data_IF_277728439229
#
_entry.id   IF_277728439229
#
_cell.length_a   1.000
_cell.length_b   1.000
_cell.length_c   1.000
_cell.angle_alpha   90.00
_cell.angle_beta   90.00
_cell.angle_gamma   90.00
#
_symmetry.space_group_name_H-M   'P 1'
#
loop_
_entity.id
_entity.type
_entity.pdbx_description
1 polymer ?
#
# COMPACT_ATOMS: atom_id res chain seq x y z
N UNK A 1 37.85 -47.76 -30.38
CA UNK A 1 37.83 -46.31 -29.34
C UNK A 1 37.74 -45.24 -30.17
N UNK A 2 36.42 -45.02 -29.92
CA UNK A 2 36.17 -43.29 -30.61
C UNK A 2 34.39 -43.04 -29.84
N UNK A 3 34.03 -42.15 -28.50
CA UNK A 3 33.62 -41.73 -27.68
C UNK A 3 33.43 -40.58 -28.33
N UNK A 4 32.38 -40.09 -28.84
CA UNK A 4 31.56 -38.86 -29.35
C UNK A 4 30.85 -38.76 -27.83
N UNK A 5 31.07 -37.14 -27.24
CA UNK A 5 30.83 -37.00 -26.39
C UNK A 5 29.27 -36.13 -26.82
N UNK A 6 28.14 -36.19 -26.91
CA UNK A 6 27.03 -35.27 -27.20
C UNK A 6 26.80 -34.34 -26.05
N UNK A 7 27.06 -32.87 -25.84
CA UNK A 7 26.91 -31.78 -24.87
C UNK A 7 25.26 -31.54 -25.47
N UNK A 8 24.35 -32.21 -24.89
CA UNK A 8 22.62 -31.71 -24.78
C UNK A 8 22.84 -30.19 -23.91
N UNK A 9 22.95 -29.16 -24.83
CA UNK A 9 22.62 -27.86 -23.52
C UNK A 9 20.73 -27.47 -24.16
N UNK A 10 19.99 -28.31 -23.10
CA UNK A 10 18.77 -27.81 -22.93
C UNK A 10 18.64 -26.77 -22.17
N UNK A 11 18.57 -25.58 -22.99
CA UNK A 11 18.23 -24.21 -22.41
C UNK A 11 16.73 -23.81 -22.00
N UNK A 12 16.12 -24.51 -21.03
CA UNK A 12 15.01 -24.60 -19.91
C UNK A 12 15.17 -22.35 -19.71
N UNK A 13 14.38 -22.44 -21.16
CA UNK A 13 13.65 -20.67 -21.04
C UNK A 13 12.55 -20.66 -20.41
N UNK A 14 12.19 -21.03 -19.01
CA UNK A 14 11.93 -20.45 -18.00
C UNK A 14 11.00 -19.31 -18.83
N UNK A 15 9.69 -19.42 -19.21
CA UNK A 15 8.73 -18.10 -19.66
C UNK A 15 8.06 -17.68 -18.48
N UNK A 16 9.08 -16.57 -17.57
CA UNK A 16 8.21 -15.87 -16.52
C UNK A 16 7.14 -15.23 -16.94
N UNK A 17 5.97 -15.08 -17.17
CA UNK A 17 4.90 -14.49 -17.55
C UNK A 17 5.06 -13.24 -16.24
N UNK A 18 5.42 -12.02 -16.78
CA UNK A 18 5.57 -10.69 -16.43
C UNK A 18 4.45 -10.03 -16.05
N UNK A 19 2.95 -10.83 -16.09
CA UNK A 19 1.57 -10.52 -16.01
C UNK A 19 1.07 -10.50 -14.67
N UNK A 20 1.87 -10.42 -13.73
CA UNK A 20 1.42 -9.79 -12.22
C UNK A 20 2.77 -8.56 -11.99
N UNK A 21 1.44 -7.28 -12.84
CA UNK A 21 1.26 -5.95 -11.82
C UNK A 21 0.81 -6.27 -11.25
N UNK A 22 1.68 -6.26 -9.54
CA UNK A 22 1.00 -6.11 -8.54
C UNK A 22 0.87 -4.63 -8.41
N UNK A 23 -0.93 -3.84 -9.03
CA UNK A 23 -1.52 -2.75 -8.72
C UNK A 23 -2.38 -3.08 -7.39
N UNK A 24 -2.04 -2.31 -6.81
CA UNK A 24 -2.75 -2.29 -5.89
C UNK A 24 -4.48 -2.19 -5.99
N UNK A 25 -4.81 -3.55 -5.35
CA UNK A 25 -6.26 -3.67 -5.39
C UNK A 25 -6.65 -3.25 -4.29
N UNK A 26 -6.57 -1.70 -4.71
CA UNK A 26 -8.36 -0.87 -3.34
C UNK A 26 -9.27 -1.81 -3.54
N UNK A 27 -9.62 -2.85 -2.79
CA UNK A 27 -10.84 -3.52 -3.04
C UNK A 27 -11.76 -2.55 -2.71
N UNK A 28 -12.42 -2.11 -3.72
CA UNK A 28 -13.60 -1.15 -3.45
C UNK A 28 -14.74 -1.94 -3.04
N UNK A 29 -15.39 -1.66 -1.47
CA UNK A 29 -16.56 -2.66 -1.17
C UNK A 29 -17.56 -2.19 -0.84
N UNK A 30 -18.40 -2.49 -2.29
CA UNK A 30 -19.54 -2.03 -2.75
C UNK A 30 -20.70 -1.83 -0.66
N UNK A 31 -20.48 -0.72 -0.65
CA UNK A 31 -21.76 -0.14 0.21
C UNK A 31 -22.67 -1.33 0.77
N UNK A 32 -22.28 -2.28 2.06
CA UNK A 32 -22.61 -1.68 3.38
C UNK A 32 -21.72 -2.74 4.27
N UNK A 33 -21.58 -2.13 5.28
CA UNK A 33 -20.63 -2.41 6.17
C UNK A 33 -21.79 -4.01 6.80
N UNK A 34 -20.85 -5.04 6.74
CA UNK A 34 -20.90 -6.62 7.13
C UNK A 34 -19.42 -7.01 7.62
N UNK A 35 -19.61 -7.87 8.52
CA UNK A 35 -19.13 -8.67 9.02
C UNK A 35 -18.67 -9.84 8.06
N UNK A 36 -17.62 -9.86 8.34
CA UNK A 36 -16.71 -11.07 6.78
C UNK A 36 -15.39 -11.04 7.41
N UNK A 37 -14.56 -12.21 7.19
CA UNK A 37 -12.86 -12.46 6.78
C UNK A 37 -12.65 -12.47 5.66
N UNK A 38 -12.17 -11.97 4.83
CA UNK A 38 -11.58 -11.94 3.59
C UNK A 38 -9.76 -12.52 3.72
N UNK A 39 -9.42 -13.39 2.91
CA UNK A 39 -7.80 -13.67 2.73
C UNK A 39 -7.39 -12.91 1.58
N UNK A 40 -6.25 -12.52 1.99
CA UNK A 40 -5.36 -11.64 0.68
C UNK A 40 -4.09 -12.52 0.64
N UNK A 41 -3.49 -12.10 -0.90
CA UNK A 41 -2.10 -12.51 -1.05
C UNK A 41 -1.35 -11.20 -0.66
N UNK A 42 -0.81 -11.29 0.89
CA UNK A 42 0.08 -9.98 1.10
C UNK A 42 1.41 -10.44 1.11
N UNK A 43 2.55 -9.42 1.33
CA UNK A 43 4.14 -9.30 1.09
C UNK A 43 4.95 -9.45 2.51
N UNK A 44 5.97 -10.87 2.89
CA UNK A 44 6.47 -9.93 4.25
C UNK A 44 7.47 -10.03 3.38
N UNK A 45 8.26 -8.84 3.91
CA UNK A 45 9.89 -9.12 3.51
C UNK A 45 10.81 -10.09 4.51
N UNK A 46 11.80 -11.41 4.42
CA UNK A 46 11.99 -12.11 5.03
C UNK A 46 12.90 -11.67 5.78
N UNK A 47 13.56 -11.75 6.91
CA UNK A 47 14.52 -10.18 7.51
C UNK A 47 16.27 -11.15 7.83
N UNK A 48 16.47 -12.26 7.11
CA UNK A 48 17.61 -11.94 6.82
C UNK A 48 18.05 -11.65 5.42
N UNK A 49 17.65 -12.39 4.68
CA UNK A 49 18.11 -11.99 3.20
C UNK A 49 17.24 -11.43 2.32
N UNK A 50 16.33 -10.49 3.18
CA UNK A 50 15.78 -9.42 2.29
C UNK A 50 14.81 -9.88 1.25
N UNK A 51 14.58 -11.03 1.12
CA UNK A 51 13.38 -12.04 0.00
C UNK A 51 11.78 -11.22 0.52
N UNK A 52 11.10 -10.96 -0.32
CA UNK A 52 9.93 -10.87 -0.52
C UNK A 52 9.37 -12.14 -0.68
N UNK A 53 8.68 -12.71 0.86
CA UNK A 53 7.70 -13.88 0.77
C UNK A 53 6.59 -13.97 0.17
N UNK A 54 5.51 -14.55 -0.09
CA UNK A 54 4.27 -14.24 -0.12
C UNK A 54 3.56 -14.69 1.30
N UNK A 55 2.50 -14.50 1.48
CA UNK A 55 1.76 -14.91 2.26
C UNK A 55 0.37 -14.43 2.62
N UNK A 56 -0.22 -15.25 3.66
CA UNK A 56 -2.27 -14.98 3.78
C UNK A 56 -2.10 -14.39 4.66
N UNK A 57 -2.25 -12.71 4.34
CA UNK A 57 -3.12 -11.60 5.03
C UNK A 57 -4.72 -12.14 5.72
N UNK A 58 -4.93 -12.15 6.81
CA UNK A 58 -6.37 -12.37 6.96
C UNK A 58 -6.91 -10.83 7.57
N UNK A 59 -7.92 -10.39 6.85
CA UNK A 59 -8.84 -9.22 6.99
C UNK A 59 -9.85 -9.50 7.46
N UNK A 60 -10.04 -8.80 8.89
CA UNK A 60 -11.24 -9.34 9.31
C UNK A 60 -12.03 -8.03 9.97
N UNK A 61 -13.73 -7.88 8.86
CA UNK A 61 -14.48 -6.69 9.29
C UNK A 61 -15.41 -7.27 10.36
N UNK A 62 -15.43 -6.59 11.52
CA UNK A 62 -15.99 -6.83 13.09
C UNK A 62 -17.40 -5.72 12.80
N UNK A 63 -18.46 -6.07 13.99
CA UNK A 63 -19.95 -5.43 13.77
C UNK A 63 -18.92 -3.61 14.39
N UNK A 64 -18.09 -4.06 15.46
CA UNK A 64 -17.68 -2.74 16.08
C UNK A 64 -16.89 -1.51 14.80
N UNK A 65 -17.33 -2.01 14.07
CA UNK A 65 -16.88 -1.08 12.87
C UNK A 65 -15.18 -0.95 12.63
N UNK A 66 -14.33 -2.13 12.98
CA UNK A 66 -12.92 -2.51 12.74
C UNK A 66 -12.76 -3.32 12.03
N UNK A 67 -11.16 -3.04 11.37
CA UNK A 67 -10.63 -3.56 10.43
C UNK A 67 -9.31 -4.07 11.03
N UNK A 68 -9.48 -5.56 11.31
CA UNK A 68 -8.16 -6.43 11.63
C UNK A 68 -7.54 -7.08 10.80
N UNK A 69 -6.22 -6.35 10.90
CA UNK A 69 -5.24 -7.59 9.81
C UNK A 69 -4.18 -8.89 11.05
N UNK A 70 -4.19 -10.13 10.14
CA UNK A 70 -3.09 -10.71 10.92
C UNK A 70 -3.09 -11.74 10.04
N UNK A 71 -1.67 -12.94 10.49
CA UNK A 71 -1.52 -13.35 9.69
C UNK A 71 -2.57 -14.78 9.66
N UNK A 72 -1.63 -15.61 8.73
CA UNK A 72 -2.79 -17.17 8.56
C UNK A 72 -2.85 -17.76 9.89
N UNK A 73 -1.50 -17.84 10.73
CA UNK A 73 -1.43 -18.10 12.01
C UNK A 73 -2.31 -17.82 13.05
N UNK A 74 -3.19 -16.10 13.02
CA UNK A 74 -3.55 -15.68 13.93
C UNK A 74 -2.65 -14.75 14.36
N UNK A 75 -2.02 -14.27 14.56
CA UNK A 75 -0.88 -13.37 14.91
C UNK A 75 -1.59 -11.93 14.07
N UNK A 76 -1.87 -10.92 15.47
CA UNK A 76 -2.24 -9.56 14.77
C UNK A 76 -0.92 -8.79 14.31
N UNK A 77 -1.44 -8.38 13.75
CA UNK A 77 -0.12 -6.88 13.04
C UNK A 77 -1.45 -5.57 13.50
N UNK A 78 -2.42 -5.34 13.13
CA UNK A 78 -3.04 -4.04 13.02
C UNK A 78 -4.74 -4.28 13.12
N UNK A 79 -4.86 -3.51 14.13
CA UNK A 79 -6.61 -2.92 14.34
C UNK A 79 -6.54 -1.79 13.89
N UNK A 80 -7.54 -0.93 13.28
CA UNK A 80 -7.94 0.10 12.75
C UNK A 80 -9.21 0.53 12.91
N UNK A 81 -9.55 1.72 13.67
CA UNK A 81 -11.35 1.65 13.73
C UNK A 81 -11.64 2.71 12.70
N UNK A 82 -12.70 2.36 11.60
CA UNK A 82 -13.14 3.42 10.75
C UNK A 82 -14.26 4.06 11.44
N UNK A 83 -13.57 5.15 10.44
CA UNK A 83 -13.95 6.55 11.14
C UNK A 83 -15.02 7.22 9.97
N UNK A 84 -15.20 6.93 9.07
CA UNK A 84 -15.88 7.09 7.55
C UNK A 84 -16.35 5.64 6.95
N UNK A 85 -17.72 5.95 7.02
CA UNK A 85 -18.55 4.69 6.40
C UNK A 85 -19.26 4.81 4.85
N UNK A 86 -19.06 5.99 4.36
CA UNK A 86 -19.33 6.61 3.22
C UNK A 86 -18.52 6.23 1.87
N UNK A 87 -17.22 5.65 2.39
CA UNK A 87 -16.01 5.66 1.36
C UNK A 87 -15.99 4.41 1.46
N UNK A 88 -15.33 3.94 0.38
CA UNK A 88 -14.40 2.89 0.63
C UNK A 88 -13.17 2.80 1.11
N UNK A 89 -13.31 1.69 1.56
CA UNK A 89 -12.25 1.32 2.73
C UNK A 89 -10.87 0.93 1.90
N UNK A 90 -9.60 1.43 2.51
CA UNK A 90 -8.30 1.63 1.52
C UNK A 90 -7.46 0.21 2.46
N UNK A 91 -7.60 -0.64 1.84
CA UNK A 91 -7.33 -2.08 2.31
C UNK A 91 -5.92 -2.03 2.16
N UNK A 92 -4.61 -2.38 3.07
CA UNK A 92 -3.54 -2.36 2.96
C UNK A 92 -3.17 -3.95 2.60
N UNK A 93 -2.10 -4.37 1.81
CA UNK A 93 -1.56 -5.76 1.45
C UNK A 93 -0.36 -5.68 1.60
N UNK A 94 0.54 -4.68 1.88
CA UNK A 94 2.05 -4.45 2.55
C UNK A 94 2.33 -5.19 3.71
N UNK A 95 2.40 -5.45 4.77
CA UNK A 95 2.83 -6.56 5.48
C UNK A 95 3.83 -5.24 6.60
N UNK A 96 4.60 -4.72 6.15
CA UNK A 96 5.29 -3.50 6.68
C UNK A 96 4.70 -2.49 6.47
N UNK A 97 3.77 -1.57 6.27
CA UNK A 97 3.30 -0.63 6.31
C UNK A 97 1.51 -1.01 7.16
N UNK A 98 1.44 -1.95 6.72
CA UNK A 98 0.03 -2.77 8.09
C UNK A 98 1.06 -2.50 9.62
N UNK A 99 2.00 -2.65 9.82
CA UNK A 99 2.53 -3.00 11.13
C UNK A 99 3.01 -1.37 11.82
N UNK A 100 3.92 -0.44 10.43
CA UNK A 100 4.27 0.36 10.94
C UNK A 100 3.86 1.45 10.43
N UNK A 101 2.81 1.64 9.42
CA UNK A 101 2.48 2.89 9.03
C UNK A 101 1.43 4.09 9.85
N UNK A 102 1.23 4.65 10.55
CA UNK A 102 0.27 5.18 10.91
C UNK A 102 -0.20 7.20 10.49
N UNK A 103 -1.18 7.38 9.98
CA UNK A 103 -1.49 8.51 9.58
C UNK A 103 -2.44 9.33 10.83
N UNK A 104 -1.62 10.72 10.81
CA UNK A 104 -2.00 11.65 12.05
C UNK A 104 -2.47 12.85 11.23
N UNK A 105 -3.31 13.27 11.74
CA UNK A 105 -4.30 14.45 11.31
C UNK A 105 -5.26 15.15 11.90
N UNK A 106 -6.64 15.59 11.79
CA UNK A 106 -7.81 16.48 12.38
C UNK A 106 -8.68 15.59 11.85
N UNK A 107 -9.69 15.44 12.49
CA UNK A 107 -10.74 14.94 12.47
C UNK A 107 -11.90 16.05 12.75
N UNK A 108 -12.76 16.12 11.76
CA UNK A 108 -14.22 17.04 12.01
C UNK A 108 -15.07 16.57 12.75
N UNK A 109 -16.41 17.32 13.16
CA UNK A 109 -17.21 16.89 13.51
C UNK A 109 -18.13 15.70 13.71
N UNK A 110 -17.86 15.28 12.31
CA UNK A 110 -18.64 14.27 10.99
C UNK A 110 -17.09 12.84 11.04
N UNK A 111 -16.31 13.12 11.38
CA UNK A 111 -15.37 12.04 11.28
C UNK A 111 -14.22 12.31 10.03
N UNK A 112 -14.80 13.68 9.45
CA UNK A 112 -14.08 13.36 8.18
C UNK A 112 -12.70 13.85 8.49
N UNK A 113 -11.58 14.16 7.51
CA UNK A 113 -10.22 13.94 8.07
C UNK A 113 -10.23 15.53 7.07
N UNK A 114 -9.54 16.50 8.13
CA UNK A 114 -9.22 17.79 7.27
C UNK A 114 -8.28 18.49 8.01
N UNK A 115 -7.75 19.54 6.97
CA UNK A 115 -6.23 19.90 8.01
C UNK A 115 -5.11 19.00 6.93
N UNK A 116 -4.05 19.53 7.85
CA UNK A 116 -2.57 18.75 7.28
C UNK A 116 -2.93 17.54 8.50
N UNK A 117 -2.31 16.70 7.11
CA UNK A 117 -1.91 15.18 7.63
C UNK A 117 -0.50 14.75 7.30
N UNK A 118 0.07 13.98 8.42
CA UNK A 118 1.32 13.76 8.15
C UNK A 118 2.02 11.57 8.37
N UNK A 119 2.70 11.33 7.68
CA UNK A 119 2.49 9.27 8.18
C UNK A 119 3.82 9.41 9.45
N UNK A 120 3.71 8.61 10.19
CA UNK A 120 4.37 8.14 11.07
C UNK A 120 4.88 6.87 10.36
N UNK A 121 6.47 6.65 10.73
CA UNK A 121 6.49 4.96 10.51
C UNK A 121 7.68 4.54 11.15
N UNK A 122 7.41 3.70 11.93
CA UNK A 122 7.62 2.80 13.29
C UNK A 122 7.87 4.12 13.97
N UNK A 123 6.92 4.85 14.74
CA UNK A 123 6.91 5.98 16.23
C UNK A 123 7.71 7.19 15.17
N UNK A 124 7.94 7.07 14.47
CA UNK A 124 8.98 8.60 13.60
C UNK A 124 8.28 8.81 12.49
N UNK A 125 7.91 10.42 12.65
CA UNK A 125 7.32 11.09 11.84
C UNK A 125 8.18 11.14 10.44
N UNK A 126 7.36 10.78 9.75
CA UNK A 126 8.14 11.37 8.50
C UNK A 126 7.96 12.84 7.80
N UNK A 127 9.28 13.26 7.32
CA UNK A 127 8.90 14.55 7.22
C UNK A 127 8.53 14.39 5.76
N UNK A 128 8.15 15.60 5.43
CA UNK A 128 7.10 16.00 4.30
C UNK A 128 5.94 15.06 3.48
N UNK A 129 6.24 13.84 4.20
CA UNK A 129 5.15 12.70 3.96
C UNK A 129 3.89 13.31 4.34
N UNK A 130 2.89 13.14 3.44
CA UNK A 130 1.27 13.70 3.69
C UNK A 130 1.24 14.55 3.02
N UNK A 131 -0.25 15.62 3.28
CA UNK A 131 -0.73 16.84 2.10
C UNK A 131 -1.53 17.54 3.46
N UNK A 132 -2.45 17.82 2.50
CA UNK A 132 -3.96 18.95 3.08
C UNK A 132 -4.93 17.95 2.48
N UNK A 133 -6.09 18.01 3.60
CA UNK A 133 -7.72 17.73 3.17
C UNK A 133 -8.35 18.82 3.40
N UNK A 134 -9.18 19.59 2.53
CA UNK A 134 -10.29 20.32 2.18
C UNK A 134 -11.02 19.78 3.19
N UNK A 135 -12.23 20.76 4.06
CA UNK A 135 -12.98 20.69 4.83
C UNK A 135 -14.47 19.66 4.34
N UNK A 136 -14.39 19.30 3.20
CA UNK A 136 -15.06 18.41 2.73
C UNK A 136 -14.47 16.97 2.48
N UNK A 137 -13.39 16.33 3.29
CA UNK A 137 -12.51 15.41 3.34
C UNK A 137 -12.19 15.03 2.41
N UNK A 138 -11.54 15.80 1.61
CA UNK A 138 -10.79 15.26 0.16
C UNK A 138 -9.88 15.93 0.06
N UNK A 139 -8.42 15.49 -0.27
CA UNK A 139 -7.68 15.64 -0.54
C UNK A 139 -7.12 16.78 -1.93
N UNK A 140 -6.01 17.78 -1.41
CA UNK A 140 -5.89 18.89 -2.04
C UNK A 140 -4.95 19.40 -1.85
N UNK A 141 -4.49 20.20 -3.47
CA UNK A 141 -3.01 20.19 -3.77
C UNK A 141 -1.79 19.46 -3.54
N UNK A 142 -0.76 19.77 -3.12
CA UNK A 142 0.54 18.50 -3.48
C UNK A 142 0.43 17.82 -2.04
N UNK A 143 1.06 16.59 -2.59
CA UNK A 143 1.10 15.45 -1.60
C UNK A 143 2.40 14.50 -1.71
N UNK A 144 2.95 14.45 -0.79
CA UNK A 144 3.91 13.20 -1.15
C UNK A 144 3.43 12.04 -0.31
N UNK A 145 3.12 10.67 -0.72
CA UNK A 145 2.71 9.43 -0.83
C UNK A 145 3.70 8.65 -0.44
N UNK A 146 3.41 7.35 0.67
CA UNK A 146 3.98 6.31 0.58
C UNK A 146 3.78 5.45 -1.39
N UNK A 147 4.39 4.43 -1.62
CA UNK A 147 4.34 3.68 -2.52
C UNK A 147 3.95 2.82 -2.23
N UNK A 148 2.48 1.39 -3.00
CA UNK A 148 2.45 0.41 -2.19
C UNK A 148 3.15 -0.61 -1.86
N UNK A 149 4.57 -1.16 -2.36
CA UNK A 149 5.71 -1.47 -2.16
C UNK A 149 6.91 -0.45 -1.12
N UNK A 150 6.35 0.38 -0.16
CA UNK A 150 7.34 1.01 0.50
C UNK A 150 7.28 -0.12 1.50
N UNK A 151 8.55 -0.09 1.61
CA UNK A 151 9.43 -0.76 2.75
C UNK A 151 10.89 -0.36 3.50
N UNK A 152 11.14 -0.30 4.43
CA UNK A 152 12.16 0.12 5.00
C UNK A 152 13.13 0.10 4.42
N UNK A 153 13.90 -0.86 3.61
CA UNK A 153 15.04 -1.05 2.36
C UNK A 153 14.56 -0.42 1.31
N UNK A 154 13.17 -0.25 1.02
CA UNK A 154 13.11 0.44 -0.23
C UNK A 154 11.97 1.48 0.07
N UNK A 155 12.37 2.59 -0.05
CA UNK A 155 11.53 4.15 0.26
C UNK A 155 11.14 4.48 -0.55
N UNK A 156 10.00 4.22 -1.45
CA UNK A 156 9.78 5.07 -2.77
C UNK A 156 8.44 6.09 -2.22
N UNK A 157 8.56 6.85 -2.75
CA UNK A 157 7.54 8.20 -2.47
C UNK A 157 7.37 8.42 -3.81
N UNK A 158 5.46 8.93 -4.16
CA UNK A 158 4.81 9.22 -5.12
C UNK A 158 4.71 10.88 -4.66
N UNK A 159 4.66 11.98 -5.56
CA UNK A 159 4.80 13.07 -5.18
C UNK A 159 3.99 13.79 -6.75
N UNK A 160 3.09 14.30 -6.01
CA UNK A 160 1.79 15.05 -7.38
C UNK A 160 0.63 15.62 -6.65
N UNK A 161 0.10 16.38 -7.42
CA UNK A 161 -1.33 16.83 -6.86
C UNK A 161 -2.40 16.35 -6.89
N UNK A 162 -3.53 16.55 -5.96
CA UNK A 162 -4.77 16.47 -6.14
C UNK A 162 -5.75 17.47 -6.58
N UNK A 163 -6.47 17.63 -6.70
CA UNK A 163 -7.45 18.25 -6.95
C UNK A 163 -9.27 17.54 -6.69
N UNK A 164 -10.01 18.31 -5.58
CA UNK A 164 -11.11 17.55 -5.57
C UNK A 164 -10.96 15.92 -5.11
N UNK A 165 -9.80 15.88 -4.20
CA UNK A 165 -9.47 14.18 -4.48
C UNK A 165 -9.16 13.32 -5.49
N UNK A 166 -8.97 13.77 -6.35
CA UNK A 166 -8.21 13.14 -7.97
C UNK A 166 -7.28 13.70 -7.93
N UNK A 167 -5.94 12.66 -8.10
CA UNK A 167 -5.01 13.51 -8.91
C UNK A 167 -4.73 13.81 -9.97
N UNK A 168 -3.73 14.96 -10.05
CA UNK A 168 -4.48 15.33 -11.68
C UNK A 168 -2.64 15.61 -11.98
N UNK A 169 -2.11 16.52 -13.47
CA UNK A 169 -1.07 15.89 -13.31
C UNK A 169 0.22 15.30 -13.39
N UNK A 170 1.11 15.96 -13.32
CA UNK A 170 2.56 14.81 -13.12
C UNK A 170 2.76 14.31 -11.92
N UNK A 171 2.79 12.74 -11.81
CA UNK A 171 3.18 12.09 -10.91
C UNK A 171 4.52 11.23 -10.43
N UNK A 172 5.21 11.99 -9.78
CA UNK A 172 6.43 11.60 -9.62
C UNK A 172 6.80 11.00 -8.72
N UNK A 173 8.07 9.74 -8.85
CA UNK A 173 8.27 8.38 -8.09
C UNK A 173 9.77 8.57 -7.84
N UNK A 174 9.81 8.84 -6.40
CA UNK A 174 11.10 9.36 -5.62
C UNK A 174 12.07 8.03 -5.02
N UNK A 175 12.93 8.14 -5.31
CA UNK A 175 13.74 7.16 -4.48
C UNK A 175 15.09 7.63 -4.28
N UNK A 176 15.48 7.47 -2.99
CA UNK A 176 16.46 7.84 -2.55
C UNK A 176 17.05 9.78 -2.98
N UNK A 177 15.71 10.24 -2.79
CA UNK A 177 15.93 11.94 -3.34
C UNK A 177 16.12 12.00 -4.80
N UNK A 178 15.95 11.09 -5.41
CA UNK A 178 16.10 11.36 -7.03
C UNK A 178 14.58 10.59 -7.71
N UNK A 179 14.23 11.79 -8.73
CA UNK A 179 13.44 10.62 -9.12
C UNK A 179 13.39 9.87 -10.21
N UNK A 180 12.79 8.89 -10.30
CA UNK A 180 13.24 7.40 -11.23
C UNK A 180 12.17 7.23 -12.07
N UNK A 181 11.02 7.76 -12.11
CA UNK A 181 9.44 7.65 -12.95
C UNK A 181 8.96 8.84 -12.93
N UNK A 182 7.98 8.83 -13.90
CA UNK A 182 6.49 10.22 -13.93
C UNK A 182 5.50 9.57 -14.69
N UNK A 183 4.66 9.40 -13.55
CA UNK A 183 3.24 9.50 -14.60
C UNK A 183 2.66 10.29 -14.82
N UNK A 184 1.86 10.07 -16.22
CA UNK A 184 0.94 11.54 -16.01
C UNK A 184 -0.75 11.34 -16.25
N UNK A 185 -1.36 11.82 -15.35
CA UNK A 185 -2.74 11.68 -15.14
C UNK A 185 -3.72 12.42 -15.63
N UNK A 186 -4.77 11.82 -16.52
CA UNK A 186 -5.48 12.63 -17.26
C UNK A 186 -6.44 13.18 -16.59
N UNK A 187 -6.94 14.50 -16.42
CA UNK A 187 -8.06 14.82 -15.96
C UNK A 187 -9.32 14.55 -16.42
#
# INVERSE_FOLDING_TARGET
MGNKLKNSNEEVTQNINTETTNSIQIIKTNNKWQERIEEYEGIILDSPDGRLIKTILKIEFTKKKKIKYSSSDGSIYRIDQVKDFSKDQEIMLNTEQIKYLQWVGNYDKNQKKYGKWVAIWQGHTLSNIGGFYMKNGEKEGFWMELFEQFQNKARVFQHGEYDNGQKIGYWKYIYRNREIQRDIMNS
#
